data_IF_291939414618
#
_entry.id   IF_291939414618
#
_cell.length_a   1.000
_cell.length_b   1.000
_cell.length_c   1.000
_cell.angle_alpha   90.00
_cell.angle_beta   90.00
_cell.angle_gamma   90.00
#
_symmetry.space_group_name_H-M   'P 1'
#
loop_
_entity.id
_entity.type
_entity.pdbx_description
1 polymer ?
#
# COMPACT_ATOMS: atom_id res chain seq x y z
N UNK A 1 -20.84 -0.16 2.94
CA UNK A 1 -20.04 -1.44 3.29
C UNK A 1 -18.85 -1.15 3.06
N UNK A 2 -17.89 -0.83 2.07
CA UNK A 2 -16.81 -0.09 1.98
C UNK A 2 -16.25 0.57 3.00
N UNK A 3 -16.85 2.01 3.53
CA UNK A 3 -16.86 2.54 4.34
C UNK A 3 -16.88 2.21 6.12
N UNK A 4 -17.74 1.02 6.01
CA UNK A 4 -17.79 0.25 7.22
C UNK A 4 -16.56 -0.24 7.92
N UNK A 5 -16.38 -0.64 6.80
CA UNK A 5 -15.07 -1.59 6.96
C UNK A 5 -13.57 -0.84 6.95
N UNK A 6 -13.51 0.09 6.26
CA UNK A 6 -12.42 1.25 6.78
C UNK A 6 -12.00 1.74 8.16
N UNK A 7 -13.90 1.74 8.95
CA UNK A 7 -13.47 2.12 10.22
C UNK A 7 -13.12 1.23 11.55
N UNK A 8 -12.99 -0.30 10.63
CA UNK A 8 -12.47 -1.17 11.29
C UNK A 8 -10.77 -1.11 11.96
N UNK A 9 -10.20 -0.28 11.06
CA UNK A 9 -8.80 -0.17 10.81
C UNK A 9 -8.71 0.64 12.01
N UNK A 10 -9.42 1.26 12.71
CA UNK A 10 -9.43 1.98 13.95
C UNK A 10 -9.17 0.76 15.70
N UNK A 11 -8.78 -0.38 15.00
CA UNK A 11 -8.13 -1.38 15.90
C UNK A 11 -6.88 -1.30 15.72
N UNK A 12 -5.93 -1.12 16.30
CA UNK A 12 -4.52 -1.19 16.10
C UNK A 12 -4.03 -2.48 15.84
N UNK A 13 -3.29 -2.54 15.09
CA UNK A 13 -2.55 -3.67 14.31
C UNK A 13 -3.26 -4.69 13.91
N UNK A 14 -3.83 -5.56 14.42
CA UNK A 14 -4.76 -6.63 14.01
C UNK A 14 -5.85 -6.09 12.90
N UNK A 15 -6.72 -5.04 13.16
CA UNK A 15 -7.74 -4.62 12.19
C UNK A 15 -6.63 -4.08 10.66
N UNK A 16 -5.60 -3.79 10.82
CA UNK A 16 -4.75 -3.32 9.74
C UNK A 16 -4.81 -4.47 8.65
N UNK A 17 -3.65 -5.63 9.51
CA UNK A 17 -3.27 -6.60 8.68
C UNK A 17 -5.02 -7.67 8.04
N UNK A 18 -5.87 -7.93 9.04
CA UNK A 18 -6.90 -8.44 8.64
C UNK A 18 -7.70 -7.83 7.81
N UNK A 19 -7.91 -6.73 7.55
CA UNK A 19 -8.59 -5.26 6.84
C UNK A 19 -7.33 -5.86 5.35
N UNK A 20 -6.49 -5.51 4.92
CA UNK A 20 -5.67 -5.85 3.90
C UNK A 20 -5.16 -7.02 3.65
N UNK A 21 -5.23 -8.02 4.28
CA UNK A 21 -4.55 -9.08 3.61
C UNK A 21 -6.35 -10.00 3.18
N UNK A 22 -7.36 -9.49 4.10
CA UNK A 22 -8.69 -10.41 3.59
C UNK A 22 -10.02 -9.69 3.04
N UNK A 23 -9.96 -8.53 3.87
CA UNK A 23 -10.97 -7.88 3.67
C UNK A 23 -10.88 -6.70 2.48
N UNK A 24 -9.45 -6.44 1.39
CA UNK A 24 -8.89 -5.77 0.32
C UNK A 24 -9.02 -6.87 -0.85
N UNK A 25 -8.71 -7.91 -0.64
CA UNK A 25 -8.54 -9.34 -1.75
C UNK A 25 -10.21 -9.68 -1.48
N UNK A 26 -10.79 -9.86 -1.33
CA UNK A 26 -12.31 -10.17 -0.62
C UNK A 26 -12.91 -9.47 -1.42
N UNK A 27 -12.92 -7.89 -1.03
CA UNK A 27 -13.83 -6.74 -2.10
C UNK A 27 -13.74 -6.72 -4.00
N UNK A 28 -12.07 -6.93 -3.91
CA UNK A 28 -12.07 -7.37 -5.05
C UNK A 28 -12.25 -8.25 -5.85
N UNK A 29 -12.46 -9.66 -5.01
CA UNK A 29 -12.84 -10.76 -5.99
C UNK A 29 -14.42 -10.73 -6.08
N UNK A 30 -15.26 -10.12 -4.83
CA UNK A 30 -16.43 -9.68 -5.31
C UNK A 30 -16.62 -8.85 -6.24
N UNK A 31 -16.12 -7.90 -6.33
CA UNK A 31 -16.30 -7.36 -7.82
C UNK A 31 -16.21 -7.62 -9.22
N UNK A 32 -14.88 -8.92 -9.15
CA UNK A 32 -14.51 -9.20 -10.04
C UNK A 32 -15.65 -10.80 -10.68
N UNK A 33 -16.58 -11.03 -9.26
CA UNK A 33 -17.28 -11.75 -9.95
C UNK A 33 -18.66 -11.17 -10.38
N UNK A 34 -18.82 -10.38 -9.63
CA UNK A 34 -20.29 -9.21 -9.75
C UNK A 34 -20.01 -9.03 -11.40
N UNK A 35 -19.17 -8.59 -11.44
CA UNK A 35 -18.65 -8.10 -13.21
C UNK A 35 -18.43 -8.88 -14.51
N UNK A 36 -18.19 -9.93 -13.82
CA UNK A 36 -17.78 -11.34 -14.82
C UNK A 36 -16.76 -10.94 -15.61
N UNK A 37 -15.28 -10.69 -14.99
CA UNK A 37 -14.24 -10.46 -15.61
C UNK A 37 -13.63 -11.38 -16.04
N UNK A 38 -13.69 -11.52 -17.41
CA UNK A 38 -13.08 -12.39 -18.12
C UNK A 38 -11.66 -12.90 -17.63
N UNK A 39 -11.08 -11.60 -18.14
CA UNK A 39 -9.26 -12.43 -18.59
C UNK A 39 -8.76 -12.37 -17.23
N UNK A 40 -7.88 -13.86 -16.65
CA UNK A 40 -6.93 -13.40 -15.28
C UNK A 40 -6.14 -11.91 -15.39
N UNK A 41 -5.50 -11.74 -16.47
CA UNK A 41 -5.11 -10.28 -16.27
C UNK A 41 -5.97 -8.93 -15.74
N UNK A 42 -7.32 -9.17 -16.18
CA UNK A 42 -8.74 -7.87 -15.69
C UNK A 42 -8.77 -8.19 -14.88
N UNK A 43 -8.78 -8.98 -13.76
CA UNK A 43 -9.17 -9.97 -12.28
C UNK A 43 -8.06 -9.54 -11.59
N UNK A 44 -6.56 -9.61 -11.90
CA UNK A 44 -5.29 -8.66 -11.05
C UNK A 44 -5.33 -7.57 -11.07
N UNK A 45 -5.34 -7.17 -12.43
CA UNK A 45 -5.52 -5.55 -12.23
C UNK A 45 -6.86 -4.73 -11.08
N UNK A 46 -8.10 -5.60 -11.24
CA UNK A 46 -8.65 -4.89 -10.29
C UNK A 46 -8.35 -5.38 -8.57
N UNK A 47 -8.03 -6.62 -8.99
CA UNK A 47 -7.03 -6.60 -7.35
C UNK A 47 -5.93 -5.46 -6.97
N UNK A 48 -4.83 -5.05 -8.07
CA UNK A 48 -4.03 -4.36 -8.07
C UNK A 48 -4.70 -2.90 -7.54
N UNK A 49 -5.73 -2.38 -8.42
CA UNK A 49 -6.27 -1.15 -8.28
C UNK A 49 -7.23 -1.34 -7.15
N UNK A 50 -7.82 -1.79 -6.98
CA UNK A 50 -8.20 -1.92 -4.72
C UNK A 50 -7.11 -1.75 -3.92
N UNK A 51 -6.40 -2.42 -4.29
CA UNK A 51 -5.13 -2.52 -3.30
C UNK A 51 -4.43 -0.92 -3.16
N UNK A 52 -3.86 -0.70 -4.16
CA UNK A 52 -3.59 0.74 -4.59
C UNK A 52 -4.48 2.19 -4.18
N UNK A 53 -6.16 1.89 -4.39
CA UNK A 53 -7.01 3.22 -3.77
C UNK A 53 -7.02 2.89 -2.12
N UNK A 54 -6.64 1.88 -2.22
CA UNK A 54 -7.77 1.60 -0.91
C UNK A 54 -6.53 1.78 0.17
N UNK A 55 -5.17 1.18 0.20
CA UNK A 55 -3.90 1.51 1.18
C UNK A 55 -3.38 2.55 0.48
N UNK A 56 -2.97 2.87 -0.63
CA UNK A 56 -2.24 3.88 -0.77
C UNK A 56 -3.32 5.21 -0.35
N UNK A 57 -4.28 5.19 -1.49
CA UNK A 57 -4.98 6.03 -1.03
C UNK A 57 -5.51 6.40 0.39
N UNK A 58 -6.67 5.86 0.77
CA UNK A 58 -6.76 5.93 1.99
C UNK A 58 -6.42 5.78 3.42
N UNK A 59 -5.09 4.88 3.10
CA UNK A 59 -4.28 4.52 4.01
C UNK A 59 -3.36 5.42 3.78
N UNK A 60 -2.82 6.13 3.15
CA UNK A 60 -1.96 7.50 2.71
C UNK A 60 -2.68 8.35 3.68
N UNK A 61 -3.68 8.77 3.65
CA UNK A 61 -4.81 9.88 4.55
C UNK A 61 -4.72 9.31 6.02
N UNK A 62 -4.35 8.25 6.67
CA UNK A 62 -4.91 8.02 7.35
C UNK A 62 -3.12 8.00 8.70
N UNK A 63 -2.38 7.61 7.70
CA UNK A 63 -0.63 7.85 7.72
C UNK A 63 -0.51 9.38 7.85
N UNK A 64 -0.83 10.20 6.68
CA UNK A 64 -0.82 11.61 6.81
C UNK A 64 -1.48 12.21 8.47
N UNK A 65 -2.60 11.76 8.69
CA UNK A 65 -3.05 11.98 10.41
C UNK A 65 -2.47 11.75 11.05
N UNK A 66 -1.96 10.37 11.19
CA UNK A 66 -0.86 10.01 12.29
C UNK A 66 0.22 10.81 12.46
N UNK A 67 1.29 11.08 11.48
CA UNK A 67 2.12 11.66 11.20
C UNK A 67 2.02 13.96 11.47
N UNK A 68 0.81 13.95 11.34
CA UNK A 68 0.35 15.49 11.92
C UNK A 68 0.13 15.31 13.24
N UNK A 69 -1.31 14.96 13.33
CA UNK A 69 -1.98 14.92 14.42
C UNK A 69 -1.63 14.23 15.70
N UNK A 70 -0.81 12.92 15.50
CA UNK A 70 -0.36 12.25 16.44
C UNK A 70 1.08 12.20 16.61
N UNK A 71 1.73 12.53 15.82
CA UNK A 71 3.47 12.57 15.57
C UNK A 71 4.17 12.24 16.60
N UNK A 72 4.00 12.95 17.45
CA UNK A 72 4.87 12.54 19.01
C UNK A 72 4.52 11.13 19.32
N UNK A 73 2.98 10.91 19.29
CA UNK A 73 2.60 9.24 19.71
C UNK A 73 3.34 8.12 18.73
N UNK A 74 3.39 8.14 17.67
CA UNK A 74 3.48 7.69 16.89
C UNK A 74 5.32 7.66 16.44
N UNK A 75 6.47 8.81 17.21
CA UNK A 75 7.90 8.96 17.40
C UNK A 75 7.91 7.58 18.62
N UNK A 76 7.32 7.93 19.81
CA UNK A 76 7.70 7.45 20.89
C UNK A 76 7.61 6.03 20.37
N UNK A 77 6.30 5.59 20.08
CA UNK A 77 5.99 4.10 19.85
C UNK A 77 7.09 3.60 18.62
N UNK A 78 7.81 4.03 17.72
CA UNK A 78 8.90 3.49 16.98
C UNK A 78 10.15 3.91 17.88
N UNK A 79 9.98 4.39 19.23
CA UNK A 79 11.52 4.72 20.19
C UNK A 79 12.09 6.02 19.51
N UNK A 80 11.92 7.18 18.27
CA UNK A 80 12.36 7.93 17.96
C UNK A 80 12.43 9.24 18.89
N UNK A 81 12.75 9.97 18.06
CA UNK A 81 12.77 11.90 18.97
C UNK A 81 11.75 12.30 18.50
N UNK A 82 10.75 12.97 19.38
CA UNK A 82 9.47 13.40 19.08
C UNK A 82 9.79 15.06 18.44
N UNK A 83 8.38 15.61 18.00
CA UNK A 83 9.00 17.09 17.76
C UNK A 83 9.98 17.32 16.88
N UNK A 84 10.57 16.19 15.64
CA UNK A 84 11.22 16.29 14.46
C UNK A 84 10.85 16.37 13.22
N UNK A 85 11.33 17.35 12.36
CA UNK A 85 10.42 17.78 11.09
C UNK A 85 10.61 16.35 10.42
N UNK A 86 11.22 15.56 10.41
CA UNK A 86 10.95 13.88 9.92
C UNK A 86 8.93 13.78 9.82
N UNK A 87 8.89 13.72 11.02
CA UNK A 87 7.49 13.26 10.86
C UNK A 87 6.44 13.95 9.99
N UNK A 88 6.93 15.65 10.09
CA UNK A 88 6.17 16.46 8.81
C UNK A 88 6.42 16.13 6.97
N UNK A 89 7.47 15.91 7.14
CA UNK A 89 7.39 15.46 5.61
C UNK A 89 7.22 14.37 5.41
N UNK A 90 7.41 13.08 6.58
CA UNK A 90 6.71 11.74 6.14
C UNK A 90 5.21 12.15 6.14
N UNK A 91 4.52 12.42 6.87
CA UNK A 91 3.18 13.17 6.60
C UNK A 91 2.60 14.04 4.80
N UNK A 92 3.37 14.70 4.78
CA UNK A 92 3.06 15.33 3.17
C UNK A 92 3.70 14.54 2.11
N UNK A 93 4.59 13.37 2.53
CA UNK A 93 4.31 12.17 1.28
C UNK A 93 3.64 11.30 1.14
N UNK A 94 2.85 11.07 2.45
CA UNK A 94 2.31 10.26 2.37
C UNK A 94 0.59 10.93 2.47
N UNK A 95 0.45 11.57 2.69
CA UNK A 95 -0.77 12.76 1.67
C UNK A 95 -0.54 13.05 -0.04
N UNK A 96 0.65 13.11 -0.35
CA UNK A 96 0.80 13.49 -2.02
C UNK A 96 0.61 11.66 -2.06
N UNK A 97 0.97 11.09 -2.07
CA UNK A 97 0.34 9.74 -2.51
C UNK A 97 -0.35 9.04 -2.02
N UNK A 98 -1.15 9.44 -1.08
CA UNK A 98 -3.01 9.50 -0.75
C UNK A 98 -3.73 9.96 -1.99
N UNK A 99 -3.61 11.46 -2.34
CA UNK A 99 -4.70 11.93 -3.31
C UNK A 99 -4.18 11.37 -4.88
N UNK A 100 -2.97 11.25 -4.90
CA UNK A 100 -2.50 10.33 -6.16
C UNK A 100 -3.30 9.32 -6.47
N UNK A 101 -3.20 7.92 -5.12
CA UNK A 101 -3.46 6.97 -4.94
C UNK A 101 -5.25 7.20 -5.16
N UNK A 102 -5.88 7.95 -4.56
CA UNK A 102 -7.59 8.28 -4.89
C UNK A 102 -7.59 8.95 -6.11
N UNK A 103 -7.10 9.70 -6.61
CA UNK A 103 -7.03 10.07 -8.01
C UNK A 103 -6.91 8.83 -9.45
N UNK A 104 -6.55 7.56 -8.33
CA UNK A 104 -6.43 6.52 -9.47
C UNK A 104 -7.29 6.39 -10.01
N UNK A 105 -8.28 5.87 -8.70
CA UNK A 105 -10.21 5.72 -9.46
C UNK A 105 -10.67 6.23 -10.80
N UNK A 106 -10.15 7.87 -11.21
CA UNK A 106 -10.52 8.08 -12.52
C UNK A 106 -9.64 8.01 -13.25
N UNK A 107 -8.00 8.66 -13.13
CA UNK A 107 -6.93 8.81 -14.09
C UNK A 107 -6.51 7.17 -14.86
N UNK A 108 -6.39 6.49 -13.90
CA UNK A 108 -6.19 4.75 -14.28
C UNK A 108 -4.72 4.53 -14.65
N UNK A 109 -4.44 3.60 -15.70
CA UNK A 109 -3.19 2.85 -16.54
C UNK A 109 -1.80 3.31 -16.01
N UNK A 110 -1.14 3.71 -15.87
CA UNK A 110 0.75 3.35 -15.81
C UNK A 110 0.25 4.44 -14.28
N UNK A 111 -0.46 5.18 -14.33
CA UNK A 111 -0.58 6.30 -12.70
C UNK A 111 -0.32 5.26 -11.14
N UNK A 112 -0.70 4.02 -11.94
CA UNK A 112 -1.14 3.06 -10.83
C UNK A 112 0.26 2.19 -10.81
N UNK A 113 0.72 1.75 -11.68
CA UNK A 113 2.14 1.50 -11.89
C UNK A 113 3.47 2.84 -11.30
N UNK A 114 3.38 3.81 -11.60
CA UNK A 114 4.19 4.85 -10.99
C UNK A 114 3.48 4.38 -9.35
N UNK A 115 2.91 4.79 -8.85
CA UNK A 115 2.70 4.71 -7.34
C UNK A 115 2.83 3.75 -6.83
N UNK A 116 2.69 2.36 -7.32
CA UNK A 116 3.27 1.34 -6.77
C UNK A 116 4.75 1.06 -6.63
N UNK A 117 5.52 1.58 -7.63
CA UNK A 117 6.87 1.81 -7.91
C UNK A 117 7.44 2.81 -6.82
N UNK A 118 7.21 3.49 -6.92
CA UNK A 118 6.92 4.85 -5.87
C UNK A 118 6.68 4.32 -4.61
N UNK A 119 5.91 4.06 -4.06
CA UNK A 119 5.37 3.81 -2.73
C UNK A 119 6.04 2.28 -2.30
N UNK A 120 6.63 1.64 -2.68
CA UNK A 120 7.45 0.02 -2.85
C UNK A 120 8.64 0.22 -2.46
N UNK A 121 9.57 1.31 -2.97
CA UNK A 121 10.67 1.79 -3.01
C UNK A 121 10.78 2.32 -1.30
N UNK A 122 10.10 3.34 -1.32
CA UNK A 122 9.82 4.06 0.09
C UNK A 122 9.85 2.95 1.22
N UNK A 123 8.40 1.74 1.52
CA UNK A 123 8.39 1.19 2.08
C UNK A 123 9.62 0.45 2.53
N UNK A 124 10.21 -0.25 1.27
CA UNK A 124 11.38 -1.06 1.58
C UNK A 124 12.59 -0.27 2.23
N UNK A 125 12.57 1.49 2.12
CA UNK A 125 13.54 2.12 2.77
C UNK A 125 13.45 2.09 4.21
N UNK A 126 12.16 2.55 4.45
CA UNK A 126 11.51 2.64 5.95
C UNK A 126 12.28 1.03 6.57
N UNK A 127 11.70 -0.18 5.95
CA UNK A 127 12.23 -1.17 6.45
C UNK A 127 13.09 -0.97 7.00
N UNK A 128 14.49 -0.53 5.91
CA UNK A 128 15.87 -0.93 5.86
C UNK A 128 16.64 0.33 7.13
N UNK A 129 15.72 1.51 7.36
CA UNK A 129 16.43 2.18 8.41
C UNK A 129 15.49 1.41 10.09
N UNK A 130 14.15 1.06 9.71
CA UNK A 130 14.54 0.40 10.64
C UNK A 130 14.71 -0.96 11.30
N UNK A 131 15.72 -1.49 10.38
CA UNK A 131 16.21 -2.78 10.64
C UNK A 131 17.45 -2.27 11.12
N UNK A 132 17.99 -0.91 10.56
CA UNK A 132 19.71 -0.40 11.44
C UNK A 132 19.38 0.06 12.33
N UNK A 133 18.50 0.29 12.57
CA UNK A 133 17.76 1.12 14.31
C UNK A 133 18.13 0.02 15.37
N UNK A 134 17.50 -1.23 14.82
CA UNK A 134 17.15 -2.45 15.54
C UNK A 134 19.07 -2.80 15.63
N UNK A 135 19.83 -2.74 14.73
CA UNK A 135 20.89 -3.74 15.16
C UNK A 135 21.90 -2.32 15.56
N UNK A 136 21.62 -1.34 15.44
CA UNK A 136 22.97 0.21 15.66
C UNK A 136 22.67 0.45 17.26
N UNK A 137 21.32 0.59 17.66
CA UNK A 137 20.79 1.44 18.59
C UNK A 137 20.19 0.45 19.60
N UNK A 138 20.13 -0.80 19.38
CA UNK A 138 19.13 -1.94 20.26
C UNK A 138 17.28 -1.80 20.24
N UNK A 139 17.17 -0.67 19.13
CA UNK A 139 15.56 -0.61 19.38
C UNK A 139 14.84 -1.34 18.72
N UNK A 140 14.07 -2.03 19.98
CA UNK A 140 13.08 -2.97 20.44
C UNK A 140 11.50 -2.33 20.03
N UNK A 141 11.98 -0.90 20.41
CA UNK A 141 10.39 -0.66 20.67
C UNK A 141 9.26 -1.44 19.42
N UNK A 142 8.24 -1.54 20.41
CA UNK A 142 6.84 -2.37 19.45
C UNK A 142 6.29 -1.74 17.94
N UNK A 143 6.70 -0.15 17.87
CA UNK A 143 6.58 0.13 16.27
C UNK A 143 7.72 0.15 15.22
N UNK A 144 9.08 0.13 15.97
CA UNK A 144 10.38 -0.27 15.07
C UNK A 144 10.41 -2.01 14.56
N UNK A 145 9.86 -2.73 15.62
CA UNK A 145 10.35 -3.97 15.14
C UNK A 145 8.87 -5.37 15.22
N UNK A 146 7.74 -4.47 15.30
CA UNK A 146 6.74 -5.23 14.79
C UNK A 146 5.73 -5.03 13.61
N UNK A 147 4.58 -4.45 13.91
CA UNK A 147 3.54 -4.11 12.57
C UNK A 147 3.90 -3.54 11.48
N UNK A 148 4.60 -2.26 11.81
CA UNK A 148 5.17 -1.31 10.83
C UNK A 148 6.35 -1.95 10.06
N UNK A 149 7.82 -2.56 10.83
CA UNK A 149 8.26 -3.09 9.64
C UNK A 149 7.57 -4.33 9.09
N UNK A 150 7.09 -4.92 9.79
CA UNK A 150 5.95 -6.20 8.65
C UNK A 150 5.09 -5.75 7.80
N UNK A 151 4.64 -4.53 8.02
CA UNK A 151 3.97 -3.97 7.03
C UNK A 151 4.59 -3.16 5.92
N UNK A 152 6.10 -2.74 6.17
CA UNK A 152 7.06 -2.13 5.36
C UNK A 152 7.65 -3.55 4.35
N UNK A 153 7.68 -4.64 4.59
CA UNK A 153 8.44 -5.47 3.90
C UNK A 153 6.81 -6.23 2.84
N UNK A 154 5.82 -6.65 3.67
CA UNK A 154 4.83 -7.39 2.85
C UNK A 154 3.86 -6.97 2.01
N UNK A 155 3.89 -5.16 2.82
CA UNK A 155 2.68 -4.41 1.44
C UNK A 155 3.68 -4.03 -0.05
N UNK A 156 4.86 -3.57 -0.08
CA UNK A 156 5.66 -3.71 -1.39
C UNK A 156 5.53 -4.74 -2.28
N UNK A 157 5.96 -5.74 -1.23
CA UNK A 157 6.29 -7.23 -1.94
C UNK A 157 4.73 -7.70 -2.83
N UNK A 158 4.12 -8.08 -2.21
CA UNK A 158 2.11 -8.04 -2.80
C UNK A 158 1.91 -7.09 -3.65
N UNK A 159 2.16 -6.04 -3.60
CA UNK A 159 1.93 -5.17 -4.77
C UNK A 159 3.10 -5.45 -5.85
N UNK A 160 4.31 -5.50 -5.42
CA UNK A 160 5.37 -6.37 -6.66
C UNK A 160 4.94 -7.29 -7.51
N UNK A 161 4.26 -8.13 -6.62
CA UNK A 161 3.28 -9.53 -6.82
C UNK A 161 2.54 -9.24 -8.20
N UNK A 162 1.58 -8.55 -7.51
CA UNK A 162 0.55 -8.27 -8.52
C UNK A 162 0.71 -7.74 -9.46
N UNK A 163 1.79 -6.13 -9.39
CA UNK A 163 2.17 -5.54 -10.60
C UNK A 163 2.73 -6.76 -11.54
N UNK A 164 3.63 -7.50 -11.25
CA UNK A 164 4.14 -8.00 -12.14
C UNK A 164 3.26 -8.99 -12.73
N UNK A 165 2.28 -9.61 -12.17
CA UNK A 165 1.39 -10.71 -12.40
C UNK A 165 0.41 -9.93 -13.99
N UNK A 166 0.17 -8.60 -13.65
CA UNK A 166 -0.48 -7.66 -14.47
C UNK A 166 0.23 -7.60 -15.69
N UNK A 167 1.56 -7.25 -15.76
CA UNK A 167 2.62 -6.29 -17.05
C UNK A 167 2.85 -7.87 -17.63
N UNK A 168 2.99 -9.09 -17.18
CA UNK A 168 3.72 -10.24 -18.03
C UNK A 168 1.74 -10.45 -18.78
N UNK A 169 0.57 -10.91 -17.84
CA UNK A 169 -0.78 -11.02 -19.02
C UNK A 169 -0.53 -9.58 -20.01
N UNK A 170 -0.69 -8.49 -19.76
CA UNK A 170 -0.47 -7.30 -20.78
C UNK A 170 0.35 -8.05 -21.60
N UNK A 171 1.90 -7.87 -21.43
CA UNK A 171 2.82 -8.62 -22.28
C UNK A 171 2.91 -9.68 -23.38
N UNK A 172 2.12 -11.12 -23.09
CA UNK A 172 1.45 -12.05 -23.42
C UNK A 172 0.35 -11.19 -24.31
N UNK A 173 -0.63 -10.92 -23.89
CA UNK A 173 -1.59 -10.26 -25.05
C UNK A 173 -1.80 -9.77 -25.84
N UNK A 174 -0.48 -8.71 -25.83
CA UNK A 174 0.16 -7.81 -26.92
C UNK A 174 0.66 -8.52 -28.08
N UNK A 175 1.84 -9.40 -27.52
CA UNK A 175 2.56 -10.64 -28.21
C UNK A 175 1.52 -10.94 -29.31
N UNK A 176 0.54 -11.78 -28.98
CA UNK A 176 -0.36 -12.53 -29.75
C UNK A 176 -0.77 -12.04 -30.51
N UNK A 177 -1.69 -10.43 -30.16
CA UNK A 177 -2.39 -9.56 -31.06
C UNK A 177 -1.34 -9.15 -32.60
N UNK A 178 -0.23 -8.92 -31.78
CA UNK A 178 1.19 -8.84 -33.38
C UNK A 178 1.22 -9.83 -33.91
N UNK A 179 1.56 -10.69 -33.29
CA UNK A 179 1.31 -11.94 -34.51
C UNK A 179 0.57 -12.46 -34.95
N UNK A 180 -1.09 -12.20 -34.75
CA UNK A 180 -2.01 -12.30 -35.91
C UNK A 180 -1.64 -11.38 -37.06
N UNK A 181 -1.15 -10.48 -36.90
CA UNK A 181 -1.38 -8.92 -37.66
C UNK A 181 -0.19 -9.27 -38.78
N UNK A 182 0.86 -10.05 -38.52
CA UNK A 182 1.96 -10.83 -39.40
C UNK A 182 0.95 -11.37 -40.39
#
# INVERSE_FOLDING_TARGET
TFFFYWLFSLVPHVGTFVYMLFLVPLSAWLHVKEKDIGTRANQFAIVLWYYTVIMVGFGGVWNFIGHTVMADTVARGIGWQTGSPFQTELAFYTLGTAIAGLAAVWLRGHMITALIISKSVFLYGAAFVHIRDIFVNSNYSPLNVGSVLIGDIVFPTIWFLLLYVVLTAELEAATMIREKNI
#
